data_IF_950199887819
#
_entry.id   IF_950199887819
#
_cell.length_a   1.000
_cell.length_b   1.000
_cell.length_c   1.000
_cell.angle_alpha   90.00
_cell.angle_beta   90.00
_cell.angle_gamma   90.00
#
_symmetry.space_group_name_H-M   'P 1'
#
loop_
_entity.id
_entity.type
_entity.pdbx_description
1 polymer ?
#
# COMPACT_ATOMS: atom_id res chain seq x y z
N UNK A 1 -15.03 6.24 0.70
CA UNK A 1 -14.77 7.49 -0.40
C UNK A 1 -15.31 7.24 -1.66
N UNK A 2 -14.88 5.72 -2.23
CA UNK A 2 -15.34 5.93 -3.78
C UNK A 2 -17.12 6.00 -3.83
N UNK A 3 -17.47 5.52 -3.28
CA UNK A 3 -18.30 5.66 -3.28
C UNK A 3 -19.34 6.93 -2.83
N UNK A 4 -18.85 7.94 -2.03
CA UNK A 4 -19.06 9.52 -1.63
C UNK A 4 -18.62 9.90 -3.76
N UNK A 5 -17.07 9.63 -3.54
CA UNK A 5 -16.86 10.44 -5.13
C UNK A 5 -17.85 9.99 -6.36
N UNK A 6 -18.60 8.83 -6.24
CA UNK A 6 -19.45 8.69 -7.48
C UNK A 6 -20.59 9.34 -6.69
N UNK A 7 -21.35 9.49 -5.55
CA UNK A 7 -22.53 10.30 -5.72
C UNK A 7 -22.22 11.64 -6.07
N UNK A 8 -20.80 12.23 -6.07
CA UNK A 8 -20.62 13.50 -6.02
C UNK A 8 -20.50 13.63 -7.82
N UNK A 9 -20.29 12.85 -8.71
CA UNK A 9 -20.27 12.73 -9.75
C UNK A 9 -19.15 13.44 -9.80
N UNK A 10 -17.97 12.99 -9.75
CA UNK A 10 -16.71 13.45 -9.67
C UNK A 10 -15.74 11.82 -10.33
N UNK A 11 -15.18 11.77 -11.53
CA UNK A 11 -14.32 11.35 -12.33
C UNK A 11 -13.05 10.76 -11.58
N UNK A 12 -13.33 10.34 -10.47
CA UNK A 12 -12.68 9.91 -9.34
C UNK A 12 -12.65 8.32 -9.02
N UNK A 13 -11.88 7.77 -8.75
CA UNK A 13 -11.94 6.40 -7.76
C UNK A 13 -11.01 6.78 -6.94
N UNK A 14 -11.13 5.84 -5.61
CA UNK A 14 -10.44 5.24 -4.60
C UNK A 14 -9.75 4.26 -5.06
N UNK A 15 -8.33 4.46 -4.80
CA UNK A 15 -6.81 3.05 -4.34
C UNK A 15 -7.17 2.91 -3.11
N UNK A 16 -7.38 1.18 -2.87
CA UNK A 16 -7.35 0.96 -1.49
C UNK A 16 -6.03 -0.74 -1.94
N UNK A 17 -5.21 -0.31 -0.54
CA UNK A 17 -4.19 -1.88 -0.87
C UNK A 17 -4.35 -2.73 0.58
N UNK A 18 -3.91 -3.78 0.09
CA UNK A 18 -3.71 -4.80 1.08
C UNK A 18 -2.67 -6.14 0.79
N UNK A 19 -2.13 -6.32 1.84
CA UNK A 19 -1.40 -7.83 1.47
C UNK A 19 -1.88 -9.12 1.68
N UNK A 20 -1.12 -9.89 1.09
CA UNK A 20 -2.23 -11.26 0.76
C UNK A 20 -2.77 -11.85 2.05
N UNK A 21 -2.19 -11.57 3.05
CA UNK A 21 -2.72 -12.07 5.06
C UNK A 21 -3.88 -10.89 5.09
N UNK A 22 -3.63 -9.83 4.89
CA UNK A 22 -5.02 -9.04 5.03
C UNK A 22 -6.18 -9.13 3.92
N UNK A 23 -5.85 -9.63 2.46
CA UNK A 23 -6.62 -9.95 1.88
C UNK A 23 -7.81 -11.49 2.38
N UNK A 24 -7.04 -11.76 3.73
CA UNK A 24 -7.76 -12.99 4.38
C UNK A 24 -8.66 -12.84 5.66
N UNK A 25 -8.65 -11.53 5.88
CA UNK A 25 -10.04 -10.79 6.40
C UNK A 25 -10.98 -10.80 6.23
N UNK A 26 -12.26 -10.76 6.86
CA UNK A 26 -13.59 -10.62 6.51
C UNK A 26 -13.64 -9.19 6.15
N UNK A 27 -13.68 -8.27 6.50
CA UNK A 27 -13.42 -7.32 5.78
C UNK A 27 -13.11 -6.75 4.78
N UNK A 28 -12.59 -7.32 4.38
CA UNK A 28 -11.90 -7.24 2.63
C UNK A 28 -12.55 -8.00 1.56
N UNK A 29 -13.66 -9.12 1.77
CA UNK A 29 -14.63 -9.67 1.32
C UNK A 29 -15.71 -9.00 1.27
N UNK A 30 -16.64 -8.59 2.87
CA UNK A 30 -17.40 -7.48 3.04
C UNK A 30 -17.42 -5.84 2.16
N UNK A 31 -15.96 -5.38 1.93
CA UNK A 31 -15.60 -4.40 1.20
C UNK A 31 -16.19 -4.62 -0.23
N UNK A 32 -15.08 -5.66 -0.81
CA UNK A 32 -15.68 -5.76 -2.01
C UNK A 32 -17.16 -5.74 -2.37
N UNK A 33 -17.69 -6.61 -1.91
CA UNK A 33 -18.93 -6.77 -1.90
C UNK A 33 -19.62 -5.62 -1.82
N UNK A 34 -20.20 -4.88 -0.63
CA UNK A 34 -20.52 -3.54 -0.91
C UNK A 34 -20.46 -2.82 -1.92
N UNK A 35 -18.96 -2.69 -2.08
CA UNK A 35 -18.38 -1.90 -3.33
C UNK A 35 -19.03 -2.39 -4.77
N UNK A 36 -19.04 -3.95 -4.92
CA UNK A 36 -19.58 -4.26 -6.16
C UNK A 36 -21.65 -4.36 -5.89
N UNK A 37 -22.07 -4.11 -4.94
CA UNK A 37 -23.23 -3.99 -4.79
C UNK A 37 -23.63 -2.49 -5.05
N UNK A 38 -23.06 -1.66 -4.79
CA UNK A 38 -23.35 0.14 -4.90
C UNK A 38 -22.44 0.01 -6.21
N UNK A 39 -22.09 -0.32 -7.49
CA UNK A 39 -20.88 -0.11 -8.43
C UNK A 39 -20.09 1.53 -7.67
N UNK A 40 -19.34 0.89 -6.49
CA UNK A 40 -18.09 2.16 -5.97
C UNK A 40 -17.48 2.64 -7.14
N UNK A 41 -16.86 3.48 -6.98
CA UNK A 41 -15.70 3.89 -7.76
C UNK A 41 -14.54 3.83 -7.19
N UNK A 42 -14.12 2.05 -6.88
CA UNK A 42 -13.10 1.54 -6.27
C UNK A 42 -12.28 0.62 -7.14
N UNK A 43 -11.15 0.55 -6.37
CA UNK A 43 -9.71 -0.52 -7.38
C UNK A 43 -9.40 -0.78 -6.24
N UNK A 44 -9.71 -2.27 -6.30
CA UNK A 44 -8.83 -2.79 -4.84
C UNK A 44 -7.58 -3.40 -5.27
N UNK A 45 -6.58 -3.40 -4.65
CA UNK A 45 -5.41 -4.08 -5.10
C UNK A 45 -4.82 -4.84 -4.24
N UNK A 46 -4.33 -6.07 -3.84
CA UNK A 46 -3.65 -6.80 -3.67
C UNK A 46 -1.97 -7.30 -3.54
N UNK A 47 -1.62 -6.79 -2.82
CA UNK A 47 0.23 -7.23 -2.77
C UNK A 47 0.29 -8.50 -2.55
N UNK A 48 0.38 -9.64 -3.30
CA UNK A 48 0.87 -10.75 -3.47
C UNK A 48 2.43 -11.00 -3.28
N UNK A 49 2.89 -10.84 -2.16
CA UNK A 49 4.14 -10.96 -1.99
C UNK A 49 4.76 -12.31 -1.36
N UNK A 50 3.38 -13.46 -1.56
CA UNK A 50 3.96 -14.94 -1.21
C UNK A 50 3.39 -14.88 1.06
N UNK A 51 3.65 -13.93 1.32
CA UNK A 51 3.82 -13.98 3.46
C UNK A 51 2.83 -12.80 3.91
N UNK A 52 2.10 -13.48 4.50
CA UNK A 52 1.74 -12.70 5.67
C UNK A 52 2.35 -12.55 6.81
N UNK A 53 3.40 -11.94 6.92
CA UNK A 53 4.76 -11.97 7.94
C UNK A 53 5.64 -13.10 7.64
N UNK A 54 5.35 -14.45 8.15
CA UNK A 54 6.01 -15.37 7.55
C UNK A 54 5.21 -16.45 8.05
N UNK A 55 4.09 -16.46 7.64
CA UNK A 55 2.90 -16.97 6.83
C UNK A 55 2.70 -16.90 5.15
N UNK A 56 3.23 -18.46 4.66
CA UNK A 56 3.00 -18.83 3.23
C UNK A 56 1.97 -18.57 2.34
N UNK A 57 1.69 -17.64 1.58
CA UNK A 57 0.63 -17.84 1.12
C UNK A 57 -0.46 -19.07 1.19
N UNK A 58 0.58 -20.18 0.52
CA UNK A 58 -0.13 -21.58 0.65
C UNK A 58 -0.99 -22.07 1.57
N UNK A 59 -0.73 -21.79 2.86
CA UNK A 59 -1.48 -21.57 4.13
C UNK A 59 -2.60 -21.39 4.53
N UNK A 60 -2.49 -19.69 3.64
CA UNK A 60 -3.56 -19.35 3.61
C UNK A 60 -4.68 -19.07 3.26
N UNK A 61 -4.43 -19.67 1.82
CA UNK A 61 -5.68 -19.90 0.70
C UNK A 61 -5.09 -20.87 -0.15
N UNK A 62 -6.06 -21.89 -0.49
CA UNK A 62 -5.94 -22.86 -2.31
C UNK A 62 -6.14 -22.51 -3.01
N UNK A 63 -7.07 -20.97 -2.87
CA UNK A 63 -7.47 -20.45 -4.82
C UNK A 63 -5.75 -20.16 -5.50
N UNK A 64 -5.62 -20.48 -6.36
CA UNK A 64 -4.78 -20.22 -7.17
C UNK A 64 -3.64 -18.64 -7.07
N UNK A 65 -4.85 -17.99 -7.66
CA UNK A 65 -4.72 -16.26 -7.18
C UNK A 65 -5.71 -16.25 -7.03
N UNK A 66 -5.22 -14.99 -5.80
CA UNK A 66 -6.24 -14.10 -4.98
C UNK A 66 -7.31 -13.17 -5.92
N UNK A 67 -6.78 -12.94 -6.87
CA UNK A 67 -7.44 -12.47 -7.67
C UNK A 67 -9.14 -13.26 -7.69
N UNK A 68 -9.05 -14.24 -7.78
CA UNK A 68 -10.78 -14.97 -7.44
C UNK A 68 -11.03 -14.43 -6.28
N UNK A 69 -10.83 -13.81 -5.21
CA UNK A 69 -11.34 -13.31 -4.10
C UNK A 69 -12.95 -12.41 -4.76
N UNK A 70 -12.46 -11.27 -5.99
CA UNK A 70 -13.38 -10.79 -6.85
C UNK A 70 -14.52 -11.28 -7.40
N UNK A 71 -14.34 -12.19 -7.59
CA UNK A 71 -15.41 -13.31 -8.41
C UNK A 71 -16.35 -13.99 -7.88
N UNK A 72 -16.19 -14.34 -6.16
CA UNK A 72 -17.02 -14.09 -5.17
C UNK A 72 -17.69 -12.91 -4.78
N UNK A 73 -17.60 -11.60 -4.72
CA UNK A 73 -17.98 -10.32 -4.91
C UNK A 73 -18.23 -10.12 -6.40
N UNK A 74 -18.53 -10.46 -7.16
CA UNK A 74 -19.30 -10.32 -8.66
C UNK A 74 -18.23 -9.11 -9.20
N UNK A 75 -17.05 -9.29 -9.05
CA UNK A 75 -16.19 -7.70 -9.76
C UNK A 75 -15.20 -8.27 -10.63
N UNK A 76 -14.60 -7.32 -11.35
CA UNK A 76 -13.70 -8.24 -12.25
C UNK A 76 -12.30 -7.95 -11.33
N UNK A 77 -11.62 -8.95 -12.11
CA UNK A 77 -10.58 -9.16 -11.34
C UNK A 77 -9.36 -9.53 -12.42
N UNK A 78 -8.09 -8.82 -12.41
CA UNK A 78 -6.83 -9.51 -12.79
C UNK A 78 -5.79 -9.60 -12.16
N UNK A 79 -4.95 -10.30 -12.50
CA UNK A 79 -3.73 -10.69 -12.17
C UNK A 79 -2.14 -9.81 -12.82
N UNK A 80 -1.23 -9.24 -12.41
CA UNK A 80 -0.27 -8.59 -12.70
C UNK A 80 1.17 -8.65 -12.43
N UNK A 81 2.09 -8.75 -12.98
CA UNK A 81 3.24 -8.73 -12.47
C UNK A 81 3.74 -7.61 -12.02
N UNK A 82 3.41 -7.94 -10.26
CA UNK A 82 3.77 -6.38 -9.95
C UNK A 82 5.46 -6.17 -9.61
N UNK A 83 6.36 -6.93 -10.34
CA UNK A 83 7.61 -6.49 -10.16
C UNK A 83 7.71 -5.56 -12.07
N UNK A 84 6.78 -5.20 -12.33
CA UNK A 84 6.84 -4.40 -13.96
C UNK A 84 6.71 -3.30 -13.45
N UNK A 85 6.87 -2.01 -13.30
CA UNK A 85 5.73 -0.84 -12.92
C UNK A 85 5.25 -0.60 -14.18
N UNK A 86 5.71 -0.26 -15.53
CA UNK A 86 4.72 -0.40 -16.66
C UNK A 86 3.46 -1.38 -16.80
N UNK A 87 3.31 -2.66 -16.28
CA UNK A 87 2.39 -3.77 -16.27
C UNK A 87 0.82 -2.70 -15.49
N UNK A 88 2.17 -2.61 -13.98
CA UNK A 88 1.23 -1.90 -12.98
C UNK A 88 0.17 -1.00 -13.44
N UNK A 89 1.07 0.25 -14.21
CA UNK A 89 0.16 1.67 -14.56
C UNK A 89 -1.06 1.28 -15.25
N UNK A 90 -0.40 0.35 -16.28
CA UNK A 90 -1.42 -0.01 -17.72
C UNK A 90 -3.03 -0.80 -17.01
N UNK A 91 -2.49 -1.79 -15.63
CA UNK A 91 -3.61 -2.19 -15.20
C UNK A 91 -4.46 -1.27 -13.78
N UNK A 92 -3.56 -0.45 -13.41
CA UNK A 92 -4.43 0.92 -12.85
C UNK A 92 -5.13 1.94 -13.60
N UNK A 93 -4.69 2.14 -14.87
CA UNK A 93 -5.13 3.01 -15.27
C UNK A 93 -6.55 2.55 -15.85
N UNK A 94 -6.50 1.17 -16.57
CA UNK A 94 -7.59 0.66 -17.39
C UNK A 94 -8.25 0.26 -15.83
N UNK A 95 -8.28 0.20 -14.92
CA UNK A 95 -9.12 0.04 -13.43
C UNK A 95 -9.86 1.11 -13.48
N UNK A 96 -9.48 2.39 -13.64
CA UNK A 96 -9.66 3.86 -13.27
C UNK A 96 -10.59 3.48 -14.04
N UNK A 97 -10.17 3.61 -15.46
CA UNK A 97 -11.33 3.76 -16.79
C UNK A 97 -12.63 3.25 -16.72
N UNK A 98 -12.45 1.61 -16.05
CA UNK A 98 -13.45 0.69 -15.90
C UNK A 98 -14.62 1.79 -14.60
N UNK A 99 -13.83 2.07 -13.76
CA UNK A 99 -14.62 2.62 -12.40
C UNK A 99 -15.42 3.78 -12.45
N UNK A 100 -14.15 4.54 -13.30
CA UNK A 100 -14.66 5.89 -13.44
C UNK A 100 -16.24 5.99 -14.60
N UNK A 101 -16.16 4.93 -15.54
CA UNK A 101 -17.42 5.36 -16.36
C UNK A 101 -18.66 4.70 -16.15
N UNK A 102 -18.35 4.22 -14.73
CA UNK A 102 -19.84 3.74 -13.68
C UNK A 102 -19.77 2.21 -13.82
N UNK A 103 -19.21 1.43 -14.23
CA UNK A 103 -18.95 -0.18 -14.44
C UNK A 103 -18.43 -0.82 -13.11
N UNK A 104 -18.45 0.10 -12.36
CA UNK A 104 -18.16 -0.56 -10.75
C UNK A 104 -16.80 -0.69 -10.17
N UNK A 105 -16.44 -1.57 -8.99
CA UNK A 105 -15.24 -1.91 -9.07
C UNK A 105 -14.47 -2.98 -9.39
N UNK A 106 -12.90 -2.99 -8.87
CA UNK A 106 -12.05 -3.88 -10.21
C UNK A 106 -11.19 -4.70 -8.87
N UNK A 107 -10.86 -5.56 -8.79
CA UNK A 107 -10.01 -6.24 -8.28
C UNK A 107 -8.38 -6.40 -8.80
N UNK A 108 -7.19 -5.84 -8.33
CA UNK A 108 -6.28 -6.06 -9.16
C UNK A 108 -4.92 -7.05 -8.16
N UNK A 109 -4.63 -8.44 -8.23
CA UNK A 109 -3.63 -8.97 -7.67
C UNK A 109 -2.26 -8.74 -8.30
N UNK A 110 -1.42 -7.91 -7.42
CA UNK A 110 0.14 -7.78 -8.10
C UNK A 110 1.27 -8.82 -7.84
N UNK A 111 1.80 -9.78 -8.51
CA UNK A 111 2.60 -10.53 -8.21
C UNK A 111 3.56 -9.80 -7.74
N UNK A 112 3.88 -10.02 -6.48
CA UNK A 112 5.27 -9.18 -6.00
C UNK A 112 6.20 -10.41 -4.76
N UNK A 113 7.22 -9.64 -4.83
CA UNK A 113 8.23 -10.47 -3.80
C UNK A 113 8.18 -8.92 -2.57
N UNK A 114 8.73 -9.38 -1.17
CA UNK A 114 8.98 -8.51 -0.07
C UNK A 114 10.61 -9.11 -0.14
N UNK A 115 11.49 -8.44 -0.59
CA UNK A 115 13.54 -8.66 -0.70
C UNK A 115 13.75 -8.72 0.91
N UNK A 116 13.11 -7.66 1.88
CA UNK A 116 13.81 -7.14 2.94
C UNK A 116 12.35 -7.41 3.92
N UNK A 117 13.11 -8.15 5.40
CA UNK A 117 12.61 -8.42 6.36
C UNK A 117 10.94 -7.69 6.11
N UNK A 118 9.93 -8.00 6.83
CA UNK A 118 8.60 -7.60 7.21
C UNK A 118 8.59 -6.82 8.04
N UNK A 119 9.75 -6.76 9.36
CA UNK A 119 9.91 -5.62 10.75
C UNK A 119 11.16 -5.26 10.86
N UNK A 120 11.96 -4.25 10.80
CA UNK A 120 13.57 -4.65 11.72
C UNK A 120 13.33 -5.41 13.25
N UNK A 121 12.59 -5.52 13.86
CA UNK A 121 12.61 -5.51 15.04
C UNK A 121 12.31 -7.17 14.81
N UNK A 122 13.13 -8.29 15.06
CA UNK A 122 12.89 -9.63 15.35
C UNK A 122 12.13 -10.89 14.19
N UNK A 123 12.32 -10.19 12.94
CA UNK A 123 11.59 -10.52 11.94
C UNK A 123 13.06 -11.11 11.15
N UNK A 124 13.43 -12.59 11.02
CA UNK A 124 14.60 -13.49 9.80
C UNK A 124 13.94 -14.40 8.85
N UNK A 125 13.80 -13.26 7.42
CA UNK A 125 13.80 -13.89 6.56
C UNK A 125 13.71 -15.48 5.96
N UNK A 126 14.91 -16.05 6.47
CA UNK A 126 15.70 -17.01 6.30
C UNK A 126 15.39 -18.20 6.50
N UNK A 127 14.05 -17.93 8.32
CA UNK A 127 13.55 -18.96 8.95
C UNK A 127 12.18 -19.47 8.10
N UNK A 128 12.07 -18.96 6.72
CA UNK A 128 10.65 -19.55 6.12
C UNK A 128 11.10 -19.14 4.75
N UNK A 129 12.06 -18.54 4.11
CA UNK A 129 12.56 -18.34 2.88
C UNK A 129 14.34 -19.01 2.72
N UNK A 130 14.21 -19.23 1.45
CA UNK A 130 15.73 -19.93 0.61
C UNK A 130 16.05 -18.53 0.24
N UNK A 131 17.52 -18.62 0.89
CA UNK A 131 18.56 -17.55 0.09
C UNK A 131 18.42 -17.64 -1.01
N UNK A 132 18.57 -18.51 -1.84
CA UNK A 132 18.63 -18.46 -3.43
C UNK A 132 17.09 -18.14 -3.99
N UNK A 133 15.72 -18.10 -3.24
CA UNK A 133 14.54 -17.82 -3.49
C UNK A 133 14.50 -16.17 -3.25
N UNK A 134 15.18 -15.87 -2.66
CA UNK A 134 15.70 -13.83 -2.47
C UNK A 134 16.36 -13.50 -3.70
N UNK A 135 17.18 -14.11 -4.10
CA UNK A 135 18.29 -13.98 -5.36
C UNK A 135 17.57 -13.77 -6.62
N UNK A 136 16.75 -14.74 -6.08
CA UNK A 136 16.01 -14.84 -7.82
C UNK A 136 15.00 -13.45 -8.12
N UNK A 137 14.14 -13.32 -7.08
CA UNK A 137 13.44 -12.16 -6.92
C UNK A 137 14.38 -10.79 -6.83
N UNK A 138 15.46 -10.51 -6.71
CA UNK A 138 16.37 -9.52 -6.59
C UNK A 138 16.66 -9.48 -8.55
N UNK A 139 16.76 -10.16 -8.85
CA UNK A 139 17.21 -10.17 -10.50
C UNK A 139 15.83 -9.30 -11.51
N UNK A 140 15.11 -9.50 -10.65
CA UNK A 140 13.90 -8.47 -11.54
C UNK A 140 13.16 -8.24 -10.48
N UNK A 141 13.95 -7.16 -10.02
CA UNK A 141 13.36 -5.90 -9.29
C UNK A 141 12.85 -4.85 -9.62
N UNK A 142 12.15 -4.26 -9.46
CA UNK A 142 10.76 -3.18 -10.50
C UNK A 142 12.26 -1.84 -10.66
N UNK A 143 13.04 -1.45 -9.48
CA UNK A 143 13.87 -0.26 -9.76
C UNK A 143 15.05 -0.65 -11.34
N UNK A 144 15.56 -2.26 -11.29
CA UNK A 144 16.25 -2.63 -12.07
C UNK A 144 15.73 -2.79 -13.45
N UNK A 145 14.96 -3.11 -13.37
CA UNK A 145 13.95 -3.03 -14.59
C UNK A 145 13.38 -2.19 -15.16
N UNK A 146 12.99 -1.35 -14.51
CA UNK A 146 13.00 0.38 -15.02
C UNK A 146 14.17 1.06 -15.19
N UNK A 147 14.80 0.78 -14.54
CA UNK A 147 15.98 1.62 -15.17
C UNK A 147 16.70 0.77 -16.81
N UNK A 148 16.91 -0.51 -17.10
CA UNK A 148 16.98 -1.13 -18.18
C UNK A 148 16.26 -0.21 -19.43
N UNK A 149 15.14 -0.46 -18.94
CA UNK A 149 13.87 0.35 -19.89
C UNK A 149 14.33 1.60 -20.15
N UNK A 150 14.44 2.26 -19.20
CA UNK A 150 14.84 3.77 -19.58
C UNK A 150 16.21 4.13 -20.30
N UNK A 151 17.12 3.44 -19.96
CA UNK A 151 18.39 3.30 -20.70
C UNK A 151 18.18 2.44 -22.08
N UNK A 152 17.56 1.93 -22.42
CA UNK A 152 17.56 1.48 -24.02
C UNK A 152 16.41 2.30 -24.35
N UNK A 153 15.67 3.20 -23.91
CA UNK A 153 14.74 4.20 -24.38
C UNK A 153 15.98 5.85 -24.52
N UNK A 154 17.64 5.85 -24.22
CA UNK A 154 17.98 6.97 -23.99
C UNK A 154 17.31 8.13 -23.04
N UNK A 155 16.59 7.19 -21.71
CA UNK A 155 15.95 8.52 -20.86
C UNK A 155 17.00 8.39 -19.71
N UNK A 156 17.69 7.45 -19.45
CA UNK A 156 18.01 7.70 -17.96
C UNK A 156 19.86 6.91 -18.27
N UNK A 157 20.71 7.88 -17.90
CA UNK A 157 22.39 7.03 -17.74
C UNK A 157 22.86 7.06 -16.33
N UNK A 158 23.85 6.85 -15.73
CA UNK A 158 24.18 6.87 -14.95
C UNK A 158 24.82 8.37 -14.26
N UNK A 159 24.98 9.43 -15.00
CA UNK A 159 24.89 10.45 -14.45
C UNK A 159 23.57 10.96 -13.85
N UNK A 160 22.31 10.89 -15.10
CA UNK A 160 21.37 11.28 -14.16
C UNK A 160 20.69 10.71 -13.16
N UNK A 161 21.22 9.21 -12.64
CA UNK A 161 21.03 8.35 -11.35
C UNK A 161 21.53 9.41 -10.54
N UNK A 162 23.41 9.59 -10.70
CA UNK A 162 24.58 10.16 -9.68
C UNK A 162 23.49 11.49 -9.21
N UNK A 163 23.34 12.26 -10.30
CA UNK A 163 22.74 14.07 -9.61
C UNK A 163 21.45 14.04 -9.01
N UNK A 164 20.51 12.66 -9.60
CA UNK A 164 19.02 12.44 -9.06
C UNK A 164 19.69 11.94 -7.31
N UNK A 165 20.18 11.19 -7.16
CA UNK A 165 20.54 10.79 -6.07
C UNK A 165 21.19 11.79 -4.84
N UNK A 166 21.97 12.37 -5.30
CA UNK A 166 22.72 13.53 -4.57
C UNK A 166 21.61 14.73 -3.92
N UNK A 167 20.28 15.33 -5.17
CA UNK A 167 19.48 15.84 -5.04
C UNK A 167 18.16 15.18 -4.28
N UNK A 168 17.90 14.16 -3.67
CA UNK A 168 16.77 12.83 -3.36
C UNK A 168 17.46 12.97 -1.58
N UNK A 169 19.31 12.41 -1.95
CA UNK A 169 19.46 12.51 -0.32
C UNK A 169 19.27 13.92 0.50
N UNK A 170 19.88 14.69 -0.30
CA UNK A 170 19.64 16.35 0.38
C UNK A 170 18.27 17.13 0.73
N UNK A 171 17.21 16.15 0.41
CA UNK A 171 16.17 16.20 0.12
C UNK A 171 15.38 15.70 1.89
N UNK A 172 15.73 14.75 1.87
CA UNK A 172 15.77 13.53 2.77
C UNK A 172 16.60 13.74 4.32
N UNK A 173 17.78 14.45 4.34
CA UNK A 173 18.53 14.98 5.34
C UNK A 173 17.65 16.34 5.62
N UNK A 174 17.27 17.32 5.13
CA UNK A 174 16.93 18.45 5.40
C UNK A 174 15.23 17.51 6.20
N UNK A 175 14.23 16.91 5.78
CA UNK A 175 13.33 16.30 6.22
C UNK A 175 13.84 15.89 7.52
N UNK A 176 14.88 14.95 7.69
CA UNK A 176 15.28 14.51 8.72
C UNK A 176 15.54 15.49 9.73
N UNK A 177 16.40 16.33 9.62
CA UNK A 177 16.93 17.77 10.56
C UNK A 177 15.46 18.09 10.77
N UNK A 178 14.36 18.34 9.62
CA UNK A 178 13.22 19.35 10.35
C UNK A 178 12.50 18.53 11.52
N UNK A 179 12.30 17.62 11.28
CA UNK A 179 11.97 16.36 12.46
C UNK A 179 12.01 16.36 13.63
N UNK A 180 13.83 16.22 13.42
CA UNK A 180 14.25 16.31 14.91
C UNK A 180 14.04 17.60 15.62
N UNK A 181 13.83 18.65 14.78
CA UNK A 181 13.76 19.80 15.67
C UNK A 181 12.36 20.09 15.65
N UNK A 182 11.36 18.95 15.83
CA UNK A 182 10.25 19.32 16.36
C UNK A 182 9.88 19.30 17.55
N UNK A 183 9.01 20.68 18.49
CA UNK A 183 9.33 20.71 19.47
C UNK A 183 8.30 19.18 20.02
N UNK A 184 8.97 18.17 20.90
CA UNK A 184 7.83 17.31 21.73
C UNK A 184 6.66 18.03 22.02
N UNK A 185 5.67 17.35 21.44
CA UNK A 185 4.34 17.13 22.04
C UNK A 185 3.88 16.90 23.42
N UNK A 186 2.87 17.85 23.85
CA UNK A 186 2.62 17.88 25.60
C UNK A 186 1.17 16.48 25.64
N UNK A 187 1.83 15.82 26.59
CA UNK A 187 0.86 14.38 26.69
C UNK A 187 -0.38 15.30 27.01
N UNK A 188 -0.61 16.53 27.39
CA UNK A 188 -2.16 17.13 27.47
C UNK A 188 -2.58 17.70 26.12
N UNK A 189 -1.70 17.76 24.97
CA UNK A 189 -1.78 18.20 23.52
C UNK A 189 -2.11 16.82 22.91
N UNK A 190 -1.72 16.22 22.75
CA UNK A 190 -1.69 14.56 22.58
C UNK A 190 -3.01 14.29 22.79
N UNK A 191 -3.94 14.21 23.93
CA UNK A 191 -5.05 13.73 24.17
C UNK A 191 -6.04 14.73 23.70
N UNK A 192 -5.62 15.95 23.57
CA UNK A 192 -6.84 17.11 22.76
C UNK A 192 -6.95 16.56 21.60
N UNK A 193 -5.79 16.98 20.96
CA UNK A 193 -5.96 16.67 19.37
C UNK A 193 -6.37 14.98 18.82
N UNK A 194 -6.64 14.12 19.87
CA UNK A 194 -7.02 13.31 19.61
C UNK A 194 -8.29 12.78 19.30
N UNK A 195 -9.57 13.72 19.35
CA UNK A 195 -11.09 14.00 19.45
C UNK A 195 -11.10 15.26 18.83
N UNK A 196 -11.86 15.36 18.15
CA UNK A 196 -12.45 17.15 17.56
C UNK A 196 -12.88 17.54 18.95
N UNK A 197 -13.94 16.87 19.56
CA UNK A 197 -14.51 17.17 20.92
C UNK A 197 -13.63 16.14 21.99
N UNK A 198 -12.92 16.79 23.12
CA UNK A 198 -12.67 15.40 24.07
C UNK A 198 -13.60 15.33 24.99
N UNK A 199 -14.03 13.89 25.16
CA UNK A 199 -14.88 13.43 26.68
C UNK A 199 -15.26 13.90 27.83
N UNK A 200 -15.55 13.72 29.26
CA UNK A 200 -15.48 14.01 30.41
C UNK A 200 -13.80 13.72 30.03
N UNK A 201 -14.11 12.25 30.33
CA UNK A 201 -12.91 11.95 30.96
C UNK A 201 -11.55 12.28 30.35
N UNK A 202 -11.57 12.71 28.97
CA UNK A 202 -10.42 13.30 28.56
C UNK A 202 -10.07 14.64 28.69
N UNK A 203 -11.06 15.58 29.21
CA UNK A 203 -10.72 16.74 29.48
C UNK A 203 -10.42 16.22 31.29
N UNK A 204 -10.38 15.47 32.12
CA UNK A 204 -10.16 15.77 33.25
C UNK A 204 -8.75 14.84 33.18
N UNK A 205 -8.06 14.23 31.85
CA UNK A 205 -6.78 13.48 31.85
C UNK A 205 -5.80 15.26 31.53
N UNK A 206 -6.61 16.17 30.72
CA UNK A 206 -6.53 17.21 29.67
C UNK A 206 -5.73 18.20 30.68
N UNK A 207 -6.43 17.89 31.80
CA UNK A 207 -6.07 18.82 33.33
C UNK A 207 -5.19 18.80 33.53
N UNK A 208 -5.15 17.21 34.34
CA UNK A 208 -4.04 16.81 35.03
C UNK A 208 -3.09 16.92 34.52
N UNK A 209 -2.69 16.52 33.13
CA UNK A 209 -1.02 16.59 32.60
C UNK A 209 -0.62 17.93 32.29
N UNK A 210 -1.89 19.05 32.48
CA UNK A 210 -1.49 20.30 32.11
C UNK A 210 -0.94 20.87 33.41
N UNK A 211 -1.33 20.39 34.93
CA UNK A 211 -0.85 20.97 36.10
C UNK A 211 0.09 20.11 36.30
N UNK A 212 0.15 19.04 35.98
CA UNK A 212 1.82 18.20 35.84
C UNK A 212 2.75 19.13 35.01
N UNK A 213 2.53 19.66 34.36
CA UNK A 213 3.31 20.37 33.12
C UNK A 213 4.00 19.56 32.49
N UNK A 214 3.18 18.68 31.77
CA UNK A 214 3.38 17.34 31.11
C UNK A 214 2.47 17.01 29.57
#
# INVERSE_FOLDING_TARGET
>A
IGLGMKKRGKAACAYTYTGDGGSSQGDTYEGMNFAGAFKANAVFIIQNNGYAISTPRKVQTVAPHLASKGWGAGIPSIVVDGMDPIACYLAAKKAREWTVSGNGPVLIETLTDRLEPHSMSGDDPLRYRTKESIEEWEKVEPLIRMRIFLEAKELWSEQIEADYKEEVNAEIDAAVKQADNVQKQKISEFIETTFEQPGFVQKEQIEKFREAGK
#
